data_IF_493664389148
#
_entry.id   IF_493664389148
#
_cell.length_a   1.000
_cell.length_b   1.000
_cell.length_c   1.000
_cell.angle_alpha   90.00
_cell.angle_beta   90.00
_cell.angle_gamma   90.00
#
_symmetry.space_group_name_H-M   'P 1'
#
loop_
_entity.id
_entity.type
_entity.pdbx_description
1 polymer ?
#
# COMPACT_ATOMS: atom_id res chain seq x y z
N UNK A 1 -19.35 -40.55 53.93
CA UNK A 1 -19.73 -39.70 52.87
C UNK A 1 -19.12 -38.90 52.11
N UNK A 2 -18.28 -38.68 51.67
CA UNK A 2 -17.09 -37.70 51.18
C UNK A 2 -17.71 -37.44 49.61
N UNK A 3 -17.85 -36.09 49.45
CA UNK A 3 -18.14 -35.62 48.24
C UNK A 3 -17.32 -35.14 47.45
N UNK A 4 -16.53 -35.33 46.17
CA UNK A 4 -15.57 -34.90 45.73
C UNK A 4 -16.11 -34.14 44.67
N UNK A 5 -15.70 -32.50 44.55
CA UNK A 5 -16.17 -32.07 43.87
C UNK A 5 -14.87 -31.67 42.71
N UNK A 6 -15.35 -32.20 41.23
CA UNK A 6 -14.33 -32.00 40.48
C UNK A 6 -14.41 -30.39 39.83
N UNK A 7 -13.67 -29.72 39.84
CA UNK A 7 -13.65 -28.39 39.17
C UNK A 7 -12.76 -28.97 37.88
N UNK A 8 -14.02 -28.31 36.87
CA UNK A 8 -13.72 -28.62 34.92
C UNK A 8 -13.09 -27.40 34.77
N UNK A 9 -11.36 -27.29 34.78
CA UNK A 9 -11.12 -25.98 34.11
C UNK A 9 -11.74 -25.65 32.57
N UNK A 10 -12.54 -24.72 32.15
CA UNK A 10 -12.19 -24.35 30.55
C UNK A 10 -11.23 -23.70 30.09
N UNK A 11 -10.09 -24.20 29.59
CA UNK A 11 -9.22 -23.84 29.03
C UNK A 11 -10.07 -23.49 27.51
N UNK A 12 -9.83 -21.78 27.21
CA UNK A 12 -10.37 -20.74 26.31
C UNK A 12 -8.63 -20.89 25.40
N UNK A 13 -9.21 -21.64 24.59
CA UNK A 13 -7.96 -21.65 23.60
C UNK A 13 -8.25 -20.50 22.38
N UNK A 14 -7.72 -19.28 22.93
CA UNK A 14 -7.54 -18.16 21.88
C UNK A 14 -7.22 -18.39 20.51
N UNK A 15 -7.83 -19.02 19.99
CA UNK A 15 -7.21 -18.68 18.57
C UNK A 15 -6.75 -17.62 17.51
N UNK A 16 -5.66 -16.80 17.98
CA UNK A 16 -5.28 -15.92 17.13
C UNK A 16 -5.48 -16.34 15.68
N UNK A 17 -5.96 -15.63 15.15
CA UNK A 17 -6.38 -15.60 13.46
C UNK A 17 -4.89 -15.07 13.05
N UNK A 18 -4.16 -15.69 12.69
CA UNK A 18 -3.01 -15.23 11.29
C UNK A 18 -3.76 -14.20 10.12
N UNK A 19 -3.93 -13.31 9.95
CA UNK A 19 -4.34 -12.94 8.62
C UNK A 19 -3.45 -14.07 7.87
N UNK A 20 -4.23 -14.80 6.88
CA UNK A 20 -3.74 -15.29 5.96
C UNK A 20 -2.95 -14.13 5.06
N UNK A 21 -1.50 -14.22 4.86
CA UNK A 21 -0.67 -13.52 4.09
C UNK A 21 -0.65 -14.15 2.61
N UNK A 22 -2.02 -13.00 2.19
CA UNK A 22 -2.63 -13.24 0.71
C UNK A 22 -0.91 -13.23 -0.13
N UNK A 23 -0.82 -14.56 -0.61
CA UNK A 23 0.46 -14.31 -1.69
C UNK A 23 0.22 -14.12 -3.39
N UNK A 24 0.82 -13.01 -3.67
CA UNK A 24 0.37 -12.87 -5.03
C UNK A 24 0.51 -13.84 -6.13
N UNK A 25 -0.52 -14.13 -6.65
CA UNK A 25 -0.74 -15.24 -8.01
C UNK A 25 -0.29 -14.89 -9.14
N UNK A 26 0.41 -15.34 -10.11
CA UNK A 26 0.68 -15.26 -11.56
C UNK A 26 1.76 -15.74 -11.69
N UNK A 27 2.27 -15.78 -13.14
CA UNK A 27 3.98 -15.89 -13.83
C UNK A 27 4.62 -14.78 -13.57
N UNK A 28 5.99 -15.10 -13.51
CA UNK A 28 7.24 -13.82 -13.47
C UNK A 28 7.15 -13.26 -12.16
N UNK A 29 7.78 -11.91 -12.10
CA UNK A 29 7.97 -11.29 -11.04
C UNK A 29 6.93 -10.11 -10.80
N UNK A 30 6.58 -10.36 -9.31
CA UNK A 30 5.07 -9.86 -8.52
C UNK A 30 5.73 -8.93 -7.40
N UNK A 31 5.01 -7.68 -7.01
CA UNK A 31 4.98 -6.68 -6.52
C UNK A 31 3.47 -7.36 -5.57
N UNK A 32 3.99 -7.54 -4.06
CA UNK A 32 3.47 -7.39 -2.85
C UNK A 32 3.23 -5.87 -2.20
N UNK A 33 2.43 -4.69 -2.33
CA UNK A 33 2.47 -4.07 -1.65
C UNK A 33 1.32 -3.44 -0.87
N UNK A 34 2.17 -3.77 0.48
CA UNK A 34 1.41 -3.12 1.77
C UNK A 34 1.05 -1.66 1.85
N UNK A 35 0.20 -1.05 1.86
CA UNK A 35 -0.38 -0.01 1.68
C UNK A 35 -0.70 0.43 3.25
N UNK A 36 -0.42 1.68 4.14
CA UNK A 36 -0.50 1.48 5.52
C UNK A 36 -0.65 3.08 5.75
N UNK A 37 -1.54 3.27 6.83
CA UNK A 37 -1.91 5.25 7.35
C UNK A 37 -3.07 5.46 6.51
N UNK A 38 -3.63 4.56 5.91
CA UNK A 38 -5.31 5.27 5.51
C UNK A 38 -6.19 5.70 6.57
N UNK A 39 -6.93 6.46 6.17
CA UNK A 39 -7.33 7.58 7.02
C UNK A 39 -8.82 7.44 7.42
N UNK A 40 -9.41 6.30 6.56
CA UNK A 40 -10.86 5.69 6.78
C UNK A 40 -10.23 4.65 5.58
N UNK A 41 -11.46 3.98 5.51
CA UNK A 41 -11.69 2.68 4.17
C UNK A 41 -12.78 3.66 3.39
N UNK A 42 -12.55 4.25 3.02
CA UNK A 42 -13.76 4.39 2.01
C UNK A 42 -12.89 4.78 0.62
N UNK A 43 -13.74 4.33 -0.50
CA UNK A 43 -13.40 4.69 -1.96
C UNK A 43 -12.11 3.65 -2.16
N UNK A 44 -11.24 3.57 -2.77
CA UNK A 44 -10.05 3.18 -3.56
C UNK A 44 -8.56 3.38 -3.21
N UNK A 45 -8.15 2.47 -3.07
CA UNK A 45 -6.23 2.55 -3.32
C UNK A 45 -5.88 2.40 -4.72
N UNK A 46 -5.09 3.20 -5.55
CA UNK A 46 -4.11 3.06 -6.83
C UNK A 46 -2.95 2.87 -6.39
N UNK A 47 -2.09 1.98 -6.57
CA UNK A 47 -0.84 2.03 -7.15
C UNK A 47 0.25 1.88 -8.35
N UNK A 48 0.34 2.60 -8.76
CA UNK A 48 1.15 2.93 -10.25
C UNK A 48 2.53 3.02 -9.80
N UNK A 49 2.67 1.60 -10.94
CA UNK A 49 4.49 1.49 -11.02
C UNK A 49 5.14 2.03 -12.12
N UNK A 50 6.01 2.53 -11.95
CA UNK A 50 6.67 3.84 -13.14
C UNK A 50 8.25 2.84 -13.24
N UNK A 51 8.58 2.98 -14.65
CA UNK A 51 10.53 2.34 -14.92
C UNK A 51 11.07 2.92 -14.48
N UNK A 52 12.66 2.65 -13.85
CA UNK A 52 13.90 3.27 -13.75
C UNK A 52 14.23 4.61 -14.35
N UNK A 53 13.15 5.61 -14.76
CA UNK A 53 13.77 7.04 -15.48
C UNK A 53 13.18 7.81 -14.44
N UNK A 54 13.71 8.55 -13.80
CA UNK A 54 13.66 9.96 -13.23
C UNK A 54 12.84 10.68 -14.23
N UNK A 55 12.83 11.24 -15.48
CA UNK A 55 12.04 11.66 -16.41
C UNK A 55 10.64 11.44 -16.47
N UNK A 56 10.22 9.87 -16.20
CA UNK A 56 8.96 9.10 -16.40
C UNK A 56 8.40 9.13 -15.04
N UNK A 57 9.06 8.98 -14.22
CA UNK A 57 8.11 9.38 -12.62
C UNK A 57 7.39 10.19 -12.56
N UNK A 58 5.98 9.56 -12.25
CA UNK A 58 4.80 10.78 -12.25
C UNK A 58 4.50 11.54 -13.25
N UNK A 59 4.98 11.01 -14.52
CA UNK A 59 4.37 11.58 -15.85
C UNK A 59 3.57 10.94 -16.30
N UNK A 60 2.57 11.54 -16.65
CA UNK A 60 1.16 11.44 -17.64
C UNK A 60 1.14 9.81 -18.24
N UNK A 61 0.57 8.90 -17.99
CA UNK A 61 0.48 7.83 -18.99
C UNK A 61 2.04 7.48 -19.09
N UNK A 62 2.66 7.41 -18.45
CA UNK A 62 3.65 6.54 -18.19
C UNK A 62 4.22 5.14 -17.21
N UNK A 63 2.98 5.27 -16.26
CA UNK A 63 2.75 4.08 -15.45
C UNK A 63 3.08 2.44 -16.73
N UNK A 64 3.99 1.63 -16.05
CA UNK A 64 3.94 0.29 -16.15
C UNK A 64 2.80 -0.28 -15.84
N UNK A 65 2.49 -0.15 -14.84
CA UNK A 65 1.52 -0.89 -14.35
C UNK A 65 0.41 -0.03 -13.50
N UNK A 66 -0.91 -0.05 -13.39
CA UNK A 66 -1.21 0.35 -12.25
C UNK A 66 -2.73 -1.18 -11.91
N UNK A 67 -2.73 -1.07 -10.45
CA UNK A 67 -3.90 -1.25 -9.67
C UNK A 67 -4.84 -0.63 -8.84
N UNK A 68 -5.90 -0.46 -9.40
CA UNK A 68 -7.09 0.12 -8.40
C UNK A 68 -8.02 -0.61 -7.62
N UNK A 69 -7.95 -0.54 -6.57
CA UNK A 69 -8.04 -1.83 -5.86
C UNK A 69 -9.32 -0.82 -4.98
N UNK A 70 -10.69 -1.33 -4.64
CA UNK A 70 -11.57 -1.03 -3.62
C UNK A 70 -11.23 -0.93 -2.20
N UNK A 71 -10.82 -0.55 -1.13
CA UNK A 71 -10.70 -0.79 0.00
C UNK A 71 -11.45 -1.34 1.10
N UNK A 72 -11.09 -2.69 1.46
CA UNK A 72 -11.49 -3.32 2.56
C UNK A 72 -10.87 -3.22 4.14
N UNK A 73 -10.27 -2.33 4.16
CA UNK A 73 -10.39 -1.91 5.41
C UNK A 73 -8.73 -1.10 5.81
N UNK A 74 -8.47 -0.84 6.85
CA UNK A 74 -7.19 0.61 7.45
C UNK A 74 -5.90 0.18 6.73
N UNK A 75 -5.32 -1.62 6.61
CA UNK A 75 -4.57 -1.94 5.65
C UNK A 75 -5.07 -2.73 4.24
N UNK A 76 -4.47 -2.42 3.51
CA UNK A 76 -4.84 -2.83 1.85
C UNK A 76 -3.75 -3.41 1.41
N UNK A 77 -3.78 -4.87 1.33
CA UNK A 77 -2.21 -5.42 0.55
C UNK A 77 -3.11 -5.81 -1.02
N UNK A 78 -2.18 -5.00 -2.10
CA UNK A 78 -2.21 -5.22 -3.85
C UNK A 78 -1.20 -5.63 -4.47
N UNK A 79 -1.11 -6.40 -5.22
CA UNK A 79 -0.44 -7.28 -5.82
C UNK A 79 -0.72 -6.96 -7.29
N UNK A 80 1.07 -6.50 -8.21
CA UNK A 80 1.18 -5.93 -9.44
C UNK A 80 2.01 -6.95 -10.16
N UNK A 81 1.67 -7.31 -10.78
CA UNK A 81 2.75 -7.84 -12.33
C UNK A 81 3.65 -7.08 -12.63
N UNK A 82 5.36 -7.55 -12.68
CA UNK A 82 5.84 -6.52 -12.82
C UNK A 82 6.62 -7.30 -14.22
N UNK A 83 6.76 -6.70 -15.10
CA UNK A 83 7.24 -6.94 -16.34
C UNK A 83 8.52 -7.64 -16.41
N UNK A 84 9.48 -7.31 -15.48
CA UNK A 84 10.64 -7.98 -15.80
C UNK A 84 11.18 -7.83 -14.09
N UNK A 85 12.75 -8.29 -14.20
CA UNK A 85 13.34 -8.27 -12.05
C UNK A 85 13.95 -6.85 -13.08
N UNK A 86 14.09 -6.09 -12.05
CA UNK A 86 15.12 -4.65 -12.37
C UNK A 86 14.37 -3.50 -11.30
N UNK A 87 14.85 -2.47 -11.82
CA UNK A 87 14.37 -1.20 -10.50
C UNK A 87 12.99 -0.41 -11.23
N UNK A 88 12.66 0.07 -10.41
CA UNK A 88 11.29 0.77 -10.16
C UNK A 88 11.29 1.60 -9.38
N UNK A 89 9.98 2.22 -9.19
CA UNK A 89 9.73 3.29 -8.57
C UNK A 89 7.74 3.41 -8.43
N UNK A 90 7.16 3.38 -7.14
CA UNK A 90 5.91 2.97 -7.00
C UNK A 90 5.31 4.69 -6.48
N UNK A 91 4.46 5.17 -6.85
CA UNK A 91 3.27 6.02 -6.18
C UNK A 91 2.37 5.32 -5.73
N UNK A 92 1.42 5.32 -4.44
CA UNK A 92 0.33 4.86 -4.33
C UNK A 92 -0.40 6.49 -3.76
N UNK A 93 -2.05 6.13 -4.30
CA UNK A 93 -2.54 7.42 -3.59
C UNK A 93 -4.43 6.74 -3.36
N UNK A 94 -4.73 7.56 -2.24
CA UNK A 94 -6.11 6.70 -1.72
C UNK A 94 -7.12 7.66 -2.36
N UNK A 95 -7.68 7.29 -3.03
CA UNK A 95 -8.65 7.58 -4.27
C UNK A 95 -10.56 7.49 -2.68
N UNK A 96 -10.08 8.45 -2.16
CA UNK A 96 -11.03 8.56 -1.32
C UNK A 96 -12.68 8.46 -1.71
N UNK A 97 -12.96 9.63 -2.41
CA UNK A 97 -14.25 9.82 -3.81
C UNK A 97 -14.20 8.59 -5.05
N UNK A 98 -13.16 8.14 -5.49
CA UNK A 98 -13.79 7.13 -6.18
C UNK A 98 -13.85 7.80 -7.82
N UNK A 99 -13.51 8.87 -7.97
CA UNK A 99 -13.10 9.46 -9.41
C UNK A 99 -11.92 8.83 -10.07
N UNK A 100 -11.44 7.98 -9.98
CA UNK A 100 -9.67 7.56 -10.70
C UNK A 100 -8.72 8.32 -10.69
N UNK A 101 -9.24 9.95 -9.98
CA UNK A 101 -8.11 10.86 -10.36
C UNK A 101 -7.04 11.09 -8.80
N UNK A 102 -5.98 11.55 -9.05
CA UNK A 102 -5.11 12.39 -7.87
C UNK A 102 -5.80 13.62 -7.66
N UNK A 103 -6.47 14.07 -6.63
CA UNK A 103 -7.31 15.51 -6.22
C UNK A 103 -6.16 16.14 -5.70
N UNK A 104 -6.22 17.37 -6.36
CA UNK A 104 -5.12 18.62 -5.78
C UNK A 104 -6.40 19.75 -5.39
N UNK A 105 -5.91 20.46 -4.16
CA UNK A 105 -6.90 21.91 -4.30
C UNK A 105 -6.16 22.73 -5.56
N UNK A 106 -6.86 24.39 -5.18
CA UNK A 106 -6.44 25.31 -5.96
C UNK A 106 -4.61 25.85 -5.84
N UNK A 107 -4.12 25.42 -4.52
CA UNK A 107 -2.80 25.56 -4.25
C UNK A 107 -1.97 24.37 -4.43
N UNK A 108 -2.15 23.43 -5.32
CA UNK A 108 -1.72 22.53 -5.84
C UNK A 108 -1.61 21.13 -4.81
N UNK A 109 -1.92 21.34 -3.81
CA UNK A 109 -2.01 20.63 -2.32
C UNK A 109 -2.92 19.39 -2.71
N UNK A 110 -2.12 17.95 -2.13
CA UNK A 110 -3.02 17.04 -2.26
C UNK A 110 -4.01 17.22 -1.15
N UNK A 111 -5.14 16.87 -1.67
CA UNK A 111 -6.34 16.35 -0.64
C UNK A 111 -6.67 15.14 -0.52
N UNK A 112 -5.79 14.45 -0.86
CA UNK A 112 -5.85 12.67 -0.58
C UNK A 112 -4.84 12.29 -0.23
N UNK A 113 -4.62 11.09 -0.01
CA UNK A 113 -3.62 10.22 0.79
C UNK A 113 -2.84 9.69 -0.39
N UNK A 114 -0.95 10.24 -0.26
CA UNK A 114 -0.09 9.79 -1.09
C UNK A 114 1.01 9.40 -0.51
N UNK A 115 1.80 7.97 -1.16
CA UNK A 115 2.57 7.35 -0.99
C UNK A 115 3.54 7.00 -1.66
N UNK A 116 4.94 7.04 -1.70
CA UNK A 116 5.89 6.33 -2.59
C UNK A 116 6.71 5.08 -2.23
N UNK A 117 7.13 4.51 -2.72
CA UNK A 117 8.06 3.77 -2.74
C UNK A 117 9.26 4.40 -1.33
N UNK A 118 10.00 3.42 -0.94
CA UNK A 118 10.74 3.71 0.02
C UNK A 118 10.64 4.97 1.25
N UNK A 119 9.43 5.09 1.34
CA UNK A 119 8.28 6.25 2.02
C UNK A 119 9.31 7.31 2.32
N UNK A 120 10.01 7.91 1.40
CA UNK A 120 10.94 9.22 1.63
C UNK A 120 10.59 10.68 2.28
N UNK A 121 10.59 11.25 2.98
CA UNK A 121 10.41 12.54 3.59
C UNK A 121 9.64 13.15 3.02
N UNK A 122 8.72 13.62 2.60
CA UNK A 122 7.85 14.05 1.70
C UNK A 122 7.56 15.80 2.01
N UNK A 123 8.10 16.72 1.88
CA UNK A 123 8.06 18.32 2.57
C UNK A 123 7.49 19.27 1.68
N UNK A 124 8.37 19.76 1.19
CA UNK A 124 8.48 20.38 -0.16
C UNK A 124 8.62 20.14 -1.41
N UNK A 125 7.99 19.86 -2.20
CA UNK A 125 8.37 19.15 -3.41
C UNK A 125 8.27 17.54 -3.84
N UNK A 126 8.52 17.18 -4.57
CA UNK A 126 8.82 15.84 -4.49
C UNK A 126 10.37 15.44 -3.88
N UNK A 127 10.63 13.99 -3.63
CA UNK A 127 11.78 13.82 -3.13
C UNK A 127 12.67 13.58 -4.42
N UNK A 128 13.78 13.32 -4.62
CA UNK A 128 14.79 12.96 -5.61
C UNK A 128 14.51 11.04 -5.89
N UNK A 129 14.46 10.78 -7.08
CA UNK A 129 13.90 9.82 -7.82
C UNK A 129 14.85 8.41 -7.27
N UNK A 130 16.54 8.43 -6.51
CA UNK A 130 16.59 7.86 -5.88
C UNK A 130 16.48 7.73 -4.84
N UNK A 131 15.91 8.53 -4.07
CA UNK A 131 14.66 7.93 -3.12
C UNK A 131 13.61 7.21 -2.89
N UNK A 132 12.88 7.06 -3.99
CA UNK A 132 11.91 6.15 -4.48
C UNK A 132 12.27 5.05 -5.21
N UNK A 133 13.63 4.96 -5.92
CA UNK A 133 14.02 4.01 -6.80
C UNK A 133 13.98 2.95 -5.70
N UNK A 134 13.09 1.29 -6.41
CA UNK A 134 14.17 0.31 -5.25
C UNK A 134 13.90 -1.53 -6.39
N UNK A 135 14.67 -2.51 -6.31
CA UNK A 135 14.64 -3.44 -6.63
C UNK A 135 13.80 -4.28 -6.38
N UNK A 136 13.22 -4.76 -7.69
CA UNK A 136 12.26 -6.44 -7.83
C UNK A 136 13.05 -7.19 -8.07
N UNK A 137 13.26 -7.99 -6.96
CA UNK A 137 14.35 -9.42 -7.45
C UNK A 137 12.99 -10.30 -8.37
N UNK A 138 13.93 -11.82 -7.76
CA UNK A 138 12.69 -12.77 -8.94
C UNK A 138 11.96 -13.01 -7.69
N UNK A 139 11.02 -13.71 -8.38
CA UNK A 139 9.68 -14.62 -7.93
C UNK A 139 9.08 -12.84 -6.85
N UNK A 140 8.65 -13.27 -5.65
CA UNK A 140 8.04 -11.88 -4.80
C UNK A 140 8.82 -10.91 -4.68
N UNK A 141 8.12 -9.62 -4.49
CA UNK A 141 8.91 -8.32 -3.76
C UNK A 141 8.17 -7.77 -2.88
N UNK A 142 7.84 -7.73 -1.55
CA UNK A 142 7.21 -6.94 -0.86
C UNK A 142 8.00 -5.94 -0.51
N UNK A 143 6.87 -5.00 -0.66
CA UNK A 143 7.00 -3.34 0.06
C UNK A 143 5.93 -2.57 0.47
N UNK A 144 6.28 -1.89 1.80
CA UNK A 144 5.51 -1.15 2.40
C UNK A 144 5.15 -0.02 2.48
N UNK A 145 4.32 0.87 2.29
CA UNK A 145 3.88 2.34 1.62
C UNK A 145 3.09 2.96 2.50
N UNK A 146 3.66 3.91 3.47
CA UNK A 146 3.01 4.80 4.56
C UNK A 146 2.34 5.56 3.61
N UNK A 147 0.50 5.98 3.64
CA UNK A 147 0.09 7.17 2.87
C UNK A 147 0.17 8.44 4.40
N UNK A 148 0.21 9.54 2.91
CA UNK A 148 0.15 10.62 3.86
C UNK A 148 -0.58 11.71 3.76
N UNK A 149 -1.29 12.69 4.65
CA UNK A 149 -2.54 13.12 4.27
C UNK A 149 -2.17 14.50 4.41
N UNK A 150 -1.87 15.83 3.35
CA UNK A 150 -1.62 17.37 3.72
C UNK A 150 -2.66 18.09 4.25
N UNK A 151 -3.82 17.44 4.30
CA UNK A 151 -5.01 18.40 4.65
C UNK A 151 -5.90 16.95 5.03
N UNK A 152 -6.46 18.00 6.38
CA UNK A 152 -7.54 17.04 7.30
C UNK A 152 -6.48 16.32 8.52
N UNK A 153 -7.61 15.24 8.78
CA UNK A 153 -7.41 14.32 10.25
C UNK A 153 -6.11 13.05 9.12
N UNK A 154 -4.71 13.22 9.72
CA UNK A 154 -4.14 12.28 9.11
C UNK A 154 -4.55 10.23 10.08
N UNK A 155 -4.42 9.60 10.28
CA UNK A 155 -4.51 8.36 10.80
C UNK A 155 -3.64 8.50 11.89
N UNK A 156 -3.96 8.48 13.01
CA UNK A 156 -3.05 8.20 13.74
C UNK A 156 -2.44 6.68 14.85
#
# INVERSE_FOLDING_TARGET
MMCGLAALCLALSGATAAAAQEKCVGDGPHLKVIVEGLRNADGYVSVELYPDDPKLFLAHNQQLAVAHDKLTGMEQVVCLSVPKTGYYALSVYHDENGDDQFNRNKFGIPTEGVGLSNNPKIMFGLPAFEKVRFKVAEAETTIRIGLRYFLGKSAN
#
